data_IF_084035917697
#
_entry.id   IF_084035917697
#
_cell.length_a   1.000
_cell.length_b   1.000
_cell.length_c   1.000
_cell.angle_alpha   90.00
_cell.angle_beta   90.00
_cell.angle_gamma   90.00
#
_symmetry.space_group_name_H-M   'P 1'
#
loop_
_entity.id
_entity.type
_entity.pdbx_description
1 polymer ?
#
# COMPACT_ATOMS: atom_id res chain seq x y z
N UNK A 1 2.15 8.63 -4.07
CA UNK A 1 2.12 9.78 -2.54
C UNK A 1 3.49 10.46 -1.98
N UNK A 2 3.75 11.60 -1.91
CA UNK A 2 4.99 11.72 -0.82
C UNK A 2 5.01 11.02 0.58
N UNK A 3 6.17 10.89 1.43
CA UNK A 3 6.10 10.36 2.50
C UNK A 3 5.11 10.86 4.30
N UNK A 4 5.42 12.30 3.63
CA UNK A 4 4.24 12.65 5.18
C UNK A 4 2.98 12.65 4.68
N UNK A 5 2.51 12.66 3.72
CA UNK A 5 0.89 12.06 3.29
C UNK A 5 1.19 10.68 3.51
N UNK A 6 1.31 10.23 3.17
CA UNK A 6 1.59 8.63 3.59
C UNK A 6 1.32 8.33 5.28
N UNK A 7 2.33 8.96 5.82
CA UNK A 7 1.92 8.72 7.10
C UNK A 7 1.03 9.57 7.92
N UNK A 8 0.60 10.31 7.80
CA UNK A 8 -0.55 10.78 7.61
C UNK A 8 -1.60 10.02 8.16
N UNK A 9 -1.58 9.72 6.33
CA UNK A 9 -3.04 8.73 6.50
C UNK A 9 -3.17 7.40 6.62
N UNK A 10 -1.81 6.55 7.01
CA UNK A 10 -1.96 5.44 8.03
C UNK A 10 -2.28 5.56 9.60
N UNK A 11 -2.33 6.88 10.10
CA UNK A 11 -2.89 7.26 11.34
C UNK A 11 -4.58 7.32 11.45
N UNK A 12 -4.59 7.46 10.15
CA UNK A 12 -5.98 8.03 9.68
C UNK A 12 -7.26 7.17 10.54
N UNK A 13 -8.12 7.21 11.18
CA UNK A 13 -9.39 6.22 11.46
C UNK A 13 -9.67 5.40 9.98
N UNK A 14 -10.34 3.70 10.49
CA UNK A 14 -10.84 3.03 9.23
C UNK A 14 -9.48 3.34 8.24
N UNK A 15 -8.46 3.21 7.67
CA UNK A 15 -7.35 2.98 6.98
C UNK A 15 -6.60 1.86 7.66
N UNK A 16 -6.73 0.80 6.76
CA UNK A 16 -5.68 -0.58 6.61
C UNK A 16 -4.15 -0.27 5.98
N UNK A 17 -3.09 -0.66 6.36
CA UNK A 17 -1.74 -0.52 6.06
C UNK A 17 -2.03 -2.26 5.67
N UNK A 18 -1.72 -1.86 4.54
CA UNK A 18 -0.76 -3.80 3.48
C UNK A 18 0.36 -3.50 2.94
N UNK A 19 1.41 -4.48 3.99
CA UNK A 19 2.53 -4.43 3.34
C UNK A 19 3.01 -5.62 2.71
N UNK A 20 3.82 -5.94 1.15
CA UNK A 20 4.23 -6.60 0.56
C UNK A 20 5.26 -6.39 -0.59
N UNK A 21 5.83 -7.56 -0.70
CA UNK A 21 6.53 -7.36 -2.03
C UNK A 21 6.05 -7.16 -3.25
N UNK A 22 6.22 -5.63 -3.83
CA UNK A 22 5.47 -5.10 -4.64
C UNK A 22 4.17 -4.79 -4.99
N UNK A 23 3.49 -4.40 -5.62
CA UNK A 23 1.92 -3.96 -5.69
C UNK A 23 0.90 -4.54 -6.13
N UNK A 24 1.49 -5.55 -6.75
CA UNK A 24 0.59 -7.05 -6.69
C UNK A 24 0.50 -7.86 -5.40
N UNK A 25 1.52 -8.08 -4.80
CA UNK A 25 1.40 -9.13 -3.45
C UNK A 25 0.30 -8.24 -2.73
N UNK A 26 0.89 -6.49 -2.52
CA UNK A 26 -0.07 -5.34 -2.14
C UNK A 26 -1.64 -5.81 -2.04
N UNK A 27 -1.91 -6.08 -2.93
CA UNK A 27 -2.93 -6.03 -3.57
C UNK A 27 -3.81 -7.43 -3.84
N UNK A 28 -3.32 -8.69 -3.44
CA UNK A 28 -3.17 -9.74 -3.04
C UNK A 28 -3.79 -10.17 -2.08
N UNK A 29 -3.12 -9.47 -0.60
CA UNK A 29 -3.25 -9.54 0.44
C UNK A 29 -4.47 -8.38 0.76
N UNK A 30 -4.94 -7.41 0.30
CA UNK A 30 -5.35 -6.57 0.81
C UNK A 30 -6.94 -7.28 0.46
N UNK A 31 -7.41 -8.00 -1.54
CA UNK A 31 -8.06 -8.65 -1.33
C UNK A 31 -8.55 -9.67 -0.54
N UNK A 32 -7.80 -10.41 -0.19
CA UNK A 32 -7.50 -11.43 0.97
C UNK A 32 -8.01 -10.88 2.37
N UNK A 33 -7.94 -10.38 2.26
CA UNK A 33 -8.28 -9.45 4.20
C UNK A 33 -10.05 -9.17 3.85
N UNK A 34 -10.42 -8.87 2.31
CA UNK A 34 -11.68 -8.08 1.56
C UNK A 34 -11.72 -6.47 1.82
N UNK A 35 -10.48 -5.58 1.84
CA UNK A 35 -10.26 -4.42 1.72
C UNK A 35 -10.29 -3.64 0.64
N UNK A 36 -11.31 -2.21 0.65
CA UNK A 36 -11.79 -1.89 -0.33
C UNK A 36 -10.67 -1.55 -1.52
N UNK A 37 -11.04 -1.25 -2.62
CA UNK A 37 -10.56 -0.77 -3.82
C UNK A 37 -11.10 0.43 -4.24
N UNK A 38 -10.65 1.23 -5.14
CA UNK A 38 -8.93 0.99 -5.17
C UNK A 38 -8.45 1.74 -3.84
N UNK A 39 -7.03 1.34 -3.57
CA UNK A 39 -6.64 2.12 -2.77
C UNK A 39 -6.27 3.68 -2.48
N UNK A 40 -6.26 3.84 -1.13
CA UNK A 40 -5.90 5.50 -0.70
C UNK A 40 -4.65 5.60 -1.62
N UNK A 41 -3.69 5.13 -1.15
CA UNK A 41 -2.64 5.08 -1.90
C UNK A 41 -1.64 3.98 -1.68
N UNK A 42 -0.06 4.26 -3.09
CA UNK A 42 0.87 3.02 -2.29
C UNK A 42 1.92 3.96 -2.81
N UNK A 43 2.76 3.64 -1.40
CA UNK A 43 4.33 3.94 -1.02
C UNK A 43 5.04 3.30 -0.88
N UNK A 44 6.74 3.70 -1.33
CA UNK A 44 7.44 2.92 -0.71
C UNK A 44 8.87 4.00 -1.24
N UNK A 45 10.18 3.91 -0.17
CA UNK A 45 11.12 4.71 -0.17
C UNK A 45 11.45 5.74 -1.70
N UNK A 46 11.94 4.33 -1.95
CA UNK A 46 12.85 3.85 -3.65
C UNK A 46 11.64 3.90 -4.51
N UNK A 47 10.42 4.57 -4.60
CA UNK A 47 9.05 4.33 -5.56
C UNK A 47 9.29 2.99 -6.45
N UNK A 48 9.75 1.81 -5.87
CA UNK A 48 9.91 0.37 -6.03
C UNK A 48 8.26 -0.05 -6.30
N UNK A 49 7.19 0.16 -5.52
CA UNK A 49 5.93 -0.30 -5.74
C UNK A 49 5.42 -0.72 -7.25
N UNK A 50 5.92 -0.48 -8.03
CA UNK A 50 5.50 -0.74 -9.54
C UNK A 50 6.42 -1.22 -10.10
N UNK A 51 8.17 -1.30 -9.85
CA UNK A 51 8.79 -1.86 -10.52
C UNK A 51 8.84 -3.37 -10.88
N UNK A 52 8.97 -3.58 -12.18
CA UNK A 52 9.09 -5.32 -12.86
C UNK A 52 10.06 -5.39 -12.94
N UNK A 53 11.16 -6.56 -12.79
CA UNK A 53 10.68 -7.36 -11.10
C UNK A 53 10.21 -6.46 -10.14
N UNK A 54 9.57 -6.89 -9.28
CA UNK A 54 9.39 -6.18 -7.53
C UNK A 54 10.62 -6.32 -7.07
N UNK A 55 11.42 -5.37 -6.52
CA UNK A 55 12.53 -5.38 -6.03
C UNK A 55 12.69 -4.99 -4.37
N UNK A 56 11.35 -4.61 -3.73
CA UNK A 56 11.33 -4.96 -2.54
C UNK A 56 9.63 -4.43 -1.98
N UNK A 57 9.76 -3.72 -0.76
CA UNK A 57 8.45 -3.56 -0.11
C UNK A 57 8.00 -2.50 -0.50
N UNK A 58 6.47 -2.60 -0.77
CA UNK A 58 5.50 -1.58 -0.78
C UNK A 58 4.32 -1.64 -0.03
N UNK A 59 4.04 -0.79 0.09
CA UNK A 59 2.85 -0.22 1.14
C UNK A 59 1.96 -0.42 0.80
N UNK A 60 0.75 -0.44 1.01
CA UNK A 60 -0.68 -0.03 0.63
C UNK A 60 -1.73 0.24 1.28
N UNK A 61 -1.70 1.89 1.40
CA UNK A 61 -3.36 2.09 2.20
C UNK A 61 -4.68 1.64 1.78
N UNK A 62 -5.36 1.37 2.58
CA UNK A 62 -6.83 0.82 1.65
C UNK A 62 -8.13 0.80 2.85
N UNK A 63 -9.06 1.33 2.64
CA UNK A 63 -10.00 1.34 3.63
C UNK A 63 -10.49 0.22 4.08
N UNK A 64 -11.33 -0.72 5.44
CA UNK A 64 -12.05 -1.36 5.39
C UNK A 64 -12.99 -1.75 4.64
#
# INVERSE_FOLDING_TARGET
>A
MPEQTFLDQVEAPGHVLVTARGVEAVNAEARRQGLRFPAVGYWSPENICFKTPATGDCNGLFQR
#
